data_IF_890848320394
#
_entry.id   IF_890848320394
#
_cell.length_a   1.000
_cell.length_b   1.000
_cell.length_c   1.000
_cell.angle_alpha   90.00
_cell.angle_beta   90.00
_cell.angle_gamma   90.00
#
_symmetry.space_group_name_H-M   'P 1'
#
loop_
_entity.id
_entity.type
_entity.pdbx_description
1 polymer ?
#
# COMPACT_ATOMS: atom_id res chain seq x y z
N UNK A 1 20.73 15.20 0.98
CA UNK A 1 20.33 15.45 0.08
C UNK A 1 19.75 16.69 -0.18
N UNK A 2 20.11 18.17 -0.46
CA UNK A 2 18.65 18.90 -0.32
C UNK A 2 18.09 18.76 -1.63
N UNK A 3 16.92 19.65 -1.83
CA UNK A 3 16.50 19.95 -2.98
C UNK A 3 15.55 18.62 -3.57
N UNK A 4 15.68 17.37 -2.71
CA UNK A 4 15.11 16.29 -3.15
C UNK A 4 13.90 15.82 -2.29
N UNK A 5 13.04 14.82 -3.60
CA UNK A 5 12.03 14.19 -2.99
C UNK A 5 11.99 12.94 -2.86
N UNK A 6 12.03 12.22 -1.88
CA UNK A 6 11.60 10.49 -1.44
C UNK A 6 10.18 9.95 -1.81
N UNK A 7 10.73 9.66 -2.62
CA UNK A 7 8.86 8.77 -3.00
C UNK A 7 8.52 7.14 -2.63
N UNK A 8 7.29 6.71 -2.21
CA UNK A 8 7.40 5.14 -1.81
C UNK A 8 6.20 4.92 -2.46
N UNK A 9 5.95 3.77 -2.33
CA UNK A 9 4.32 3.33 -2.69
C UNK A 9 3.71 2.89 -1.71
N UNK A 10 2.70 2.82 -1.93
CA UNK A 10 1.82 2.34 -0.75
C UNK A 10 1.30 0.87 -1.09
N UNK A 11 0.10 0.80 -0.20
CA UNK A 11 -0.52 -0.72 -0.47
C UNK A 11 -1.40 -1.13 -1.36
N UNK A 12 -1.76 0.24 -2.27
CA UNK A 12 -2.53 0.32 -3.05
C UNK A 12 -1.73 -0.02 -4.66
N UNK A 13 -0.71 0.39 -4.94
CA UNK A 13 0.10 0.20 -5.77
C UNK A 13 0.46 -1.34 -5.61
N UNK A 14 0.64 -1.96 -4.21
CA UNK A 14 1.12 -3.43 -4.52
C UNK A 14 -0.06 -4.14 -4.80
N UNK A 15 -1.12 -3.84 -4.26
CA UNK A 15 -2.42 -4.46 -5.37
C UNK A 15 -2.55 -4.37 -6.50
N UNK A 16 -2.74 -3.38 -7.45
CA UNK A 16 -2.42 -3.19 -8.53
C UNK A 16 -1.69 -3.55 -9.38
N UNK A 17 -0.19 -3.39 -8.85
CA UNK A 17 1.00 -4.12 -9.52
C UNK A 17 0.75 -6.06 -8.86
N UNK A 18 0.20 -6.48 -8.87
CA UNK A 18 -0.10 -7.70 -7.96
C UNK A 18 0.95 -8.34 -7.33
N UNK A 19 1.64 -7.29 -6.27
CA UNK A 19 2.73 -7.83 -5.57
C UNK A 19 3.99 -7.05 -6.16
N UNK A 20 4.11 -6.89 -7.37
CA UNK A 20 5.28 -6.66 -8.17
C UNK A 20 6.26 -5.57 -7.14
N UNK A 21 5.41 -4.48 -6.59
CA UNK A 21 5.78 -2.95 -6.12
C UNK A 21 5.29 -3.06 -4.92
N UNK A 22 5.90 -3.90 -3.72
CA UNK A 22 5.73 -3.72 -2.39
C UNK A 22 5.71 -2.95 -1.43
N UNK A 23 4.69 -2.45 -1.06
CA UNK A 23 4.63 -1.32 0.12
C UNK A 23 5.19 -1.72 1.10
N UNK A 24 6.56 -1.24 1.60
CA UNK A 24 7.53 -1.47 2.56
C UNK A 24 7.27 -1.13 4.00
N UNK A 25 7.32 -2.01 4.90
CA UNK A 25 7.60 -1.11 6.15
C UNK A 25 8.23 0.26 6.69
N UNK A 26 8.21 1.54 6.98
CA UNK A 26 8.31 2.71 7.71
C UNK A 26 8.99 3.12 8.91
N UNK A 27 9.51 3.51 9.42
CA UNK A 27 9.43 3.88 10.78
C UNK A 27 10.42 5.29 10.35
N UNK A 28 9.81 6.80 11.76
CA UNK A 28 10.66 7.37 11.88
C UNK A 28 11.67 7.23 13.19
N UNK A 29 12.58 7.53 13.54
CA UNK A 29 13.46 7.51 15.03
C UNK A 29 13.18 8.77 15.53
N UNK A 30 12.83 9.54 16.81
CA UNK A 30 13.16 10.63 17.24
C UNK A 30 14.86 10.76 17.80
N UNK A 31 15.71 11.66 18.13
CA UNK A 31 17.19 12.42 17.76
C UNK A 31 16.77 12.99 19.61
N UNK A 32 17.83 12.73 20.42
CA UNK A 32 18.03 13.56 21.35
C UNK A 32 18.21 15.31 21.05
N UNK A 33 19.39 15.15 19.99
CA UNK A 33 19.43 16.89 19.03
C UNK A 33 18.65 16.65 18.08
N UNK A 34 18.19 17.79 17.61
CA UNK A 34 17.76 18.58 16.12
C UNK A 34 16.00 18.11 15.85
N UNK A 35 15.57 18.58 15.07
CA UNK A 35 14.05 19.00 14.80
C UNK A 35 14.33 18.37 13.06
N UNK A 36 13.55 17.38 13.33
CA UNK A 36 13.24 17.16 11.56
C UNK A 36 12.03 17.23 10.74
N UNK A 37 11.74 18.28 10.07
CA UNK A 37 10.44 18.38 9.79
C UNK A 37 10.37 17.96 8.52
N UNK A 38 8.83 16.99 8.31
CA UNK A 38 8.40 16.46 7.73
C UNK A 38 7.00 16.96 6.47
N UNK A 39 6.97 17.31 5.36
CA UNK A 39 6.30 17.40 4.70
C UNK A 39 6.21 16.15 3.90
N UNK A 40 4.63 15.81 3.92
CA UNK A 40 4.27 14.33 3.00
C UNK A 40 3.03 14.82 2.46
N UNK A 41 2.72 14.61 1.00
CA UNK A 41 1.39 14.27 0.46
C UNK A 41 1.63 13.18 0.24
N UNK A 42 0.09 12.59 0.19
CA UNK A 42 -0.47 11.01 -0.24
C UNK A 42 -1.34 11.44 -1.39
N UNK A 43 -1.01 11.17 -2.61
CA UNK A 43 -2.22 10.94 -3.65
C UNK A 43 -2.53 9.68 -3.70
N UNK A 44 -3.77 9.19 -2.90
CA UNK A 44 -4.82 8.25 -2.66
C UNK A 44 -5.64 7.87 -4.04
N UNK A 45 -6.23 6.89 -4.05
CA UNK A 45 -7.78 6.67 -5.00
C UNK A 45 -8.83 7.17 -4.28
N UNK A 46 -9.91 8.15 -4.93
CA UNK A 46 -10.80 8.02 -4.58
C UNK A 46 -11.54 6.85 -3.85
N UNK A 47 -12.80 7.56 -2.52
CA UNK A 47 -13.26 6.64 -1.66
C UNK A 47 -14.16 5.33 -2.36
N UNK A 48 -14.61 5.95 -3.50
CA UNK A 48 -15.19 5.11 -4.13
C UNK A 48 -14.48 4.33 -5.23
N UNK A 49 -13.12 4.38 -5.39
CA UNK A 49 -12.56 3.27 -6.80
C UNK A 49 -12.53 2.35 -6.26
N UNK A 50 -12.92 1.15 -7.54
CA UNK A 50 -12.47 -0.03 -7.41
C UNK A 50 -10.86 -0.38 -7.41
N UNK A 51 -10.39 -0.94 -6.28
CA UNK A 51 -8.80 -1.47 -6.58
C UNK A 51 -8.99 -3.26 -6.72
N UNK A 52 -8.09 -3.47 -7.90
CA UNK A 52 -7.84 -4.70 -8.31
C UNK A 52 -6.66 -4.99 -8.30
N UNK A 53 -5.86 -6.03 -8.59
CA UNK A 53 -5.07 -6.74 -9.41
C UNK A 53 -5.02 -6.06 -10.83
N UNK A 54 -3.94 -5.70 -11.36
CA UNK A 54 -4.45 -5.39 -13.19
C UNK A 54 -4.78 -6.06 -14.02
N UNK A 55 -5.11 -6.38 -15.14
CA UNK A 55 -5.65 -7.91 -15.28
C UNK A 55 -4.46 -8.40 -16.37
N UNK A 56 -3.62 -7.28 -16.80
CA UNK A 56 -2.20 -7.71 -17.78
C UNK A 56 -1.04 -8.27 -16.90
N UNK A 57 -1.27 -8.13 -15.26
CA UNK A 57 -0.46 -8.25 -14.54
C UNK A 57 -0.55 -9.58 -13.54
N UNK A 58 -1.96 -10.25 -14.27
CA UNK A 58 -2.76 -11.41 -13.78
C UNK A 58 -2.42 -12.68 -15.14
N UNK A 59 -2.86 -12.23 -16.14
CA UNK A 59 -2.22 -13.16 -17.09
C UNK A 59 -1.41 -13.39 -17.60
N UNK A 60 -0.37 -12.50 -17.46
CA UNK A 60 0.62 -12.72 -18.16
C UNK A 60 1.97 -13.25 -16.81
N UNK A 61 1.26 -14.61 -16.48
CA UNK A 61 2.17 -14.90 -14.88
C UNK A 61 3.43 -15.64 -15.37
N UNK A 62 4.59 -14.61 -15.44
CA UNK A 62 5.68 -14.84 -15.81
C UNK A 62 6.28 -15.67 -14.38
N UNK A 63 7.50 -16.61 -14.46
CA UNK A 63 7.61 -17.63 -14.15
C UNK A 63 8.29 -16.91 -13.05
N UNK A 64 7.78 -16.61 -11.71
CA UNK A 64 8.35 -16.32 -10.64
C UNK A 64 7.90 -15.35 -9.75
N UNK A 65 6.28 -15.09 -9.86
CA UNK A 65 5.70 -13.93 -9.54
C UNK A 65 4.65 -15.03 -8.83
N UNK A 66 4.70 -15.75 -7.75
CA UNK A 66 3.58 -16.15 -6.93
C UNK A 66 2.37 -15.40 -7.04
N UNK A 67 1.17 -15.87 -7.80
CA UNK A 67 -0.17 -15.15 -8.14
C UNK A 67 -0.53 -14.90 -6.30
N UNK A 68 -0.21 -13.54 -5.52
CA UNK A 68 -0.68 -13.44 -4.15
C UNK A 68 -1.75 -13.41 -3.95
N UNK A 69 -2.85 -13.56 -4.36
CA UNK A 69 -4.01 -13.51 -4.61
C UNK A 69 -4.61 -12.04 -4.13
N UNK A 70 -4.43 -11.42 -4.20
CA UNK A 70 -5.11 -10.12 -3.87
C UNK A 70 -6.61 -9.65 -4.09
N UNK A 71 -7.34 -9.17 -3.13
CA UNK A 71 -8.44 -8.96 -3.82
C UNK A 71 -8.98 -8.13 -4.67
N UNK A 72 -9.93 -8.05 -5.07
CA UNK A 72 -10.81 -6.83 -5.18
C UNK A 72 -11.71 -5.78 -4.04
N UNK A 73 -11.59 -4.59 -4.03
CA UNK A 73 -12.00 -4.16 -2.70
C UNK A 73 -13.02 -2.52 -3.23
N UNK A 74 -13.62 -1.75 -2.91
CA UNK A 74 -13.99 -0.70 -2.87
C UNK A 74 -12.61 0.13 -1.45
N UNK A 75 -11.56 1.28 -2.39
CA UNK A 75 -10.83 2.21 -1.24
C UNK A 75 -11.30 2.28 0.07
N UNK A 76 -12.37 3.14 0.18
CA UNK A 76 -13.17 3.34 1.10
C UNK A 76 -13.24 2.38 2.19
N UNK A 77 -13.57 1.06 1.57
CA UNK A 77 -13.43 0.13 2.34
C UNK A 77 -12.33 -0.53 3.61
N UNK A 78 -11.60 -0.53 2.33
CA UNK A 78 -9.73 -0.68 2.78
C UNK A 78 -9.58 0.52 3.95
N UNK A 79 -9.31 1.84 4.13
CA UNK A 79 -9.53 2.70 4.53
C UNK A 79 -9.39 2.52 6.17
N UNK A 80 -11.29 1.95 5.94
CA UNK A 80 -12.38 1.67 7.42
C UNK A 80 -11.09 0.67 8.09
N UNK A 81 -10.39 -0.65 7.53
CA UNK A 81 -9.67 -1.16 8.11
C UNK A 81 -8.58 -0.90 8.86
N UNK A 82 -7.82 -0.33 8.12
CA UNK A 82 -6.43 0.68 8.02
C UNK A 82 -6.61 1.59 9.20
N UNK A 83 -7.44 2.06 9.64
CA UNK A 83 -7.65 3.17 10.45
C UNK A 83 -7.58 2.38 11.50
N UNK A 84 -8.22 1.12 11.89
CA UNK A 84 -7.87 0.31 12.86
C UNK A 84 -6.96 -0.44 13.21
N UNK A 85 -5.99 -0.74 12.31
CA UNK A 85 -4.89 -1.73 11.92
C UNK A 85 -3.31 -1.25 11.49
N UNK A 86 -3.14 0.21 11.73
CA UNK A 86 -2.27 1.04 11.02
C UNK A 86 -1.06 0.27 11.11
N UNK A 87 -0.82 0.14 12.43
CA UNK A 87 0.57 -0.35 12.75
C UNK A 87 0.58 -2.22 13.23
N UNK A 88 -0.82 -2.83 12.81
CA UNK A 88 -0.45 -4.15 13.12
C UNK A 88 0.09 -4.64 11.82
N UNK A 89 0.33 -5.93 11.68
CA UNK A 89 0.84 -6.73 10.26
C UNK A 89 -0.18 -6.66 8.88
N UNK A 90 0.87 -6.35 7.61
CA UNK A 90 -0.35 -5.93 6.86
C UNK A 90 -0.95 -6.59 6.15
N UNK A 91 -0.72 -7.99 5.73
CA UNK A 91 -1.41 -8.78 5.48
C UNK A 91 -2.80 -9.02 5.17
N UNK A 92 -2.69 -9.58 7.03
CA UNK A 92 -4.31 -9.01 7.63
C UNK A 92 -5.28 -8.42 6.73
N UNK A 93 -4.75 -7.29 6.77
CA UNK A 93 -5.74 -6.06 6.19
C UNK A 93 -6.46 -6.12 4.88
N UNK A 94 -5.77 -7.47 3.85
CA UNK A 94 -6.41 -7.74 2.53
C UNK A 94 -7.25 -8.11 2.46
N UNK A 95 -6.81 -9.69 3.84
CA UNK A 95 -8.10 -10.81 4.29
C UNK A 95 -9.33 -10.11 4.64
N UNK A 96 -9.04 -8.93 5.45
CA UNK A 96 -10.25 -8.27 5.90
C UNK A 96 -11.03 -7.51 4.76
N UNK A 97 -10.58 -7.55 3.89
CA UNK A 97 -11.57 -6.57 3.26
C UNK A 97 -11.75 -7.21 1.91
N UNK A 98 -10.94 -8.92 1.63
CA UNK A 98 -12.12 -9.87 0.58
C UNK A 98 -13.45 -10.65 1.28
N UNK A 99 -13.51 -10.13 2.68
CA UNK A 99 -14.66 -10.67 3.40
C UNK A 99 -15.65 -9.74 3.67
N UNK A 100 -15.54 -8.50 3.35
CA UNK A 100 -16.47 -7.34 3.21
C UNK A 100 -17.04 -7.47 1.79
#
# INVERSE_FOLDING_TARGET
>A
MRNSIVINTGDQVEVLSNGRYKSAWHRVQAKPDGNRMSIASFYNPSMKATIAPAPQLVENGGVGVEAFGYPEFVFGDYMSVYAEQKFDPKEPRFQAVRAM
#
